data_IF_174390000938
#
_entry.id   IF_174390000938
#
_cell.length_a   1.000
_cell.length_b   1.000
_cell.length_c   1.000
_cell.angle_alpha   90.00
_cell.angle_beta   90.00
_cell.angle_gamma   90.00
#
_symmetry.space_group_name_H-M   'P 1'
#
loop_
_entity.id
_entity.type
_entity.pdbx_description
1 polymer ?
#
# COMPACT_ATOMS: atom_id res chain seq x y z
N UNK A 1 14.05 -4.63 -1.27
CA UNK A 1 12.49 -3.78 -1.84
C UNK A 1 12.90 -2.21 -0.34
N UNK A 2 12.73 -1.58 -0.68
CA UNK A 2 12.66 -0.18 -0.23
C UNK A 2 11.53 0.80 -0.75
N UNK A 3 10.68 0.80 0.53
CA UNK A 3 9.48 1.64 0.02
C UNK A 3 10.18 2.91 0.05
N UNK A 4 9.30 3.81 -0.60
CA UNK A 4 9.58 5.18 -1.49
C UNK A 4 8.40 6.25 -0.79
N UNK A 5 6.78 5.69 -0.90
CA UNK A 5 6.13 6.49 -0.92
C UNK A 5 4.64 5.35 -0.66
N UNK A 6 3.76 5.93 0.08
CA UNK A 6 2.41 4.86 0.56
C UNK A 6 1.53 5.43 0.67
N UNK A 7 0.50 5.57 -0.71
CA UNK A 7 -0.86 6.65 -0.56
C UNK A 7 -1.37 5.44 -0.07
N UNK A 8 -2.89 5.48 0.73
CA UNK A 8 -3.78 4.73 0.88
C UNK A 8 -5.12 5.92 1.13
N UNK A 9 -5.99 5.34 0.84
CA UNK A 9 -7.50 5.99 0.57
C UNK A 9 -8.83 4.70 1.20
N UNK A 10 -9.81 4.97 2.09
CA UNK A 10 -10.72 3.85 2.28
C UNK A 10 -9.99 2.77 2.89
N UNK A 11 -9.29 2.93 4.08
CA UNK A 11 -8.21 1.64 4.22
C UNK A 11 -7.91 1.91 5.93
N UNK A 12 -8.46 1.15 6.69
CA UNK A 12 -8.54 0.97 8.35
C UNK A 12 -8.94 2.03 8.53
N UNK A 13 -8.25 2.82 9.45
CA UNK A 13 -8.95 4.04 10.34
C UNK A 13 -8.70 5.82 9.18
N UNK A 14 -8.03 5.56 8.04
CA UNK A 14 -7.89 6.17 6.98
C UNK A 14 -8.64 6.39 5.97
N UNK A 15 -10.17 6.99 6.22
CA UNK A 15 -11.07 7.42 5.66
C UNK A 15 -10.95 8.18 3.89
N UNK A 16 -9.80 9.18 4.01
CA UNK A 16 -9.53 9.97 3.31
C UNK A 16 -8.12 9.82 2.63
N UNK A 17 -7.57 10.05 1.03
CA UNK A 17 -6.60 10.19 1.02
C UNK A 17 -5.43 10.40 1.80
N UNK A 18 -4.37 9.55 2.41
CA UNK A 18 -3.31 10.16 3.10
C UNK A 18 -2.19 9.80 2.18
N UNK A 19 -0.98 10.19 2.59
CA UNK A 19 0.17 9.85 1.78
C UNK A 19 1.14 10.06 3.09
N UNK A 20 2.12 8.51 3.01
CA UNK A 20 3.53 8.75 3.37
C UNK A 20 4.82 8.67 2.84
N UNK A 21 5.66 9.85 3.09
CA UNK A 21 7.03 10.06 1.85
C UNK A 21 7.84 9.19 3.39
N UNK A 22 8.70 7.84 2.82
CA UNK A 22 9.89 7.80 3.33
C UNK A 22 10.93 7.77 2.48
N UNK A 23 11.00 9.32 1.90
CA UNK A 23 12.36 9.05 1.66
C UNK A 23 13.00 9.61 2.13
N UNK A 24 12.84 10.89 3.27
CA UNK A 24 14.00 11.30 4.58
C UNK A 24 14.37 9.98 4.73
N UNK A 25 14.33 8.94 5.20
CA UNK A 25 14.50 8.15 6.18
C UNK A 25 15.32 7.10 5.06
N UNK A 26 15.90 7.48 3.95
CA UNK A 26 16.64 5.99 3.22
C UNK A 26 17.97 6.26 2.99
N UNK A 27 18.52 7.43 3.85
CA UNK A 27 20.16 7.62 4.28
C UNK A 27 20.53 6.51 5.35
N UNK A 28 19.90 6.09 6.11
CA UNK A 28 19.87 5.30 7.18
C UNK A 28 19.69 3.65 6.91
N UNK A 29 18.37 3.66 6.16
CA UNK A 29 17.42 2.28 6.16
C UNK A 29 16.82 2.26 7.19
N UNK A 30 16.91 2.50 8.55
CA UNK A 30 15.65 2.32 9.44
C UNK A 30 14.96 3.66 9.87
N UNK A 31 14.03 3.17 10.50
CA UNK A 31 12.87 4.67 10.76
C UNK A 31 12.21 3.83 11.65
N UNK A 32 11.41 4.77 12.67
CA UNK A 32 10.24 4.12 13.80
C UNK A 32 8.92 4.87 13.58
N UNK A 33 8.38 4.40 13.46
CA UNK A 33 6.98 4.82 13.07
C UNK A 33 5.86 4.55 14.93
N UNK A 34 5.64 6.01 15.18
CA UNK A 34 5.23 6.37 16.54
C UNK A 34 4.03 6.86 16.52
N UNK A 35 2.76 6.19 17.72
CA UNK A 35 1.98 7.72 17.87
C UNK A 35 0.75 6.44 18.79
N UNK A 36 0.02 6.58 19.28
CA UNK A 36 -0.90 6.43 19.97
C UNK A 36 -1.72 4.91 19.36
N UNK A 37 -2.39 4.35 20.38
CA UNK A 37 -2.77 3.01 19.71
C UNK A 37 -4.12 3.45 19.51
N UNK A 38 -4.69 2.72 17.93
CA UNK A 38 -5.69 2.93 17.08
C UNK A 38 -5.28 4.20 16.46
N UNK A 39 -4.19 4.65 16.27
CA UNK A 39 -3.81 5.75 15.61
C UNK A 39 -3.10 5.46 13.69
N UNK A 40 -3.46 3.82 13.61
CA UNK A 40 -3.14 3.68 12.24
C UNK A 40 -2.07 2.69 11.84
N UNK A 41 -0.86 2.82 12.95
CA UNK A 41 0.37 2.95 12.77
C UNK A 41 0.55 1.33 11.96
N UNK A 42 -0.35 0.14 12.47
CA UNK A 42 0.02 -1.21 12.06
C UNK A 42 -0.77 -1.13 10.80
N UNK A 43 -2.03 -0.49 10.47
CA UNK A 43 -2.67 -0.44 9.26
C UNK A 43 -1.39 -0.16 7.82
N UNK A 44 -0.12 0.89 8.09
CA UNK A 44 0.55 1.25 7.21
C UNK A 44 1.22 -0.20 7.03
N UNK A 45 1.56 -1.04 7.69
CA UNK A 45 1.93 -2.70 7.33
C UNK A 45 1.24 -3.34 6.76
N UNK A 46 0.10 -3.30 6.91
CA UNK A 46 -1.27 -3.99 6.47
C UNK A 46 -1.31 -3.40 4.82
N UNK A 47 -1.04 -2.14 4.81
CA UNK A 47 -1.41 -1.06 3.65
C UNK A 47 -0.22 -1.55 2.48
N UNK A 48 0.92 -2.14 3.01
CA UNK A 48 2.26 -2.47 2.39
C UNK A 48 2.32 -3.66 1.90
N UNK A 49 1.86 -4.50 3.19
CA UNK A 49 1.39 -5.76 2.60
C UNK A 49 0.29 -6.38 1.44
N UNK A 50 -0.63 -5.43 1.88
CA UNK A 50 -2.03 -5.59 1.01
C UNK A 50 -1.19 -5.27 -0.52
N UNK A 51 -0.77 -4.43 -0.75
CA UNK A 51 0.01 -3.57 -2.18
C UNK A 51 0.77 -4.57 -2.65
N UNK A 52 1.60 -5.50 -1.92
CA UNK A 52 2.79 -6.27 -2.22
C UNK A 52 1.99 -7.50 -2.82
N UNK A 53 1.02 -8.25 -1.67
CA UNK A 53 1.22 -9.95 -1.32
C UNK A 53 -0.74 -9.91 -1.26
N UNK A 54 -1.52 -9.05 -1.86
CA UNK A 54 -2.71 -9.27 -1.65
C UNK A 54 -2.96 -10.05 -0.29
N UNK A 55 -2.57 -9.53 1.14
CA UNK A 55 -3.06 -10.00 2.27
C UNK A 55 -2.63 -8.90 3.50
N UNK A 56 -3.15 -8.78 4.49
CA UNK A 56 -3.07 -8.32 5.56
C UNK A 56 -1.68 -9.07 6.48
N UNK A 57 -0.91 -8.07 7.13
CA UNK A 57 0.58 -8.07 8.00
C UNK A 57 -0.24 -8.73 9.25
N UNK A 58 -0.83 -10.11 8.91
CA UNK A 58 -0.77 -10.63 10.03
C UNK A 58 -1.65 -11.85 10.32
N UNK A 59 -1.71 -13.32 10.65
CA UNK A 59 -2.47 -13.90 10.70
C UNK A 59 -3.80 -14.00 10.91
N UNK A 60 -3.98 -12.81 11.90
CA UNK A 60 -5.70 -13.15 13.16
C UNK A 60 -6.23 -11.66 11.27
N UNK A 61 -5.78 -10.68 11.09
CA UNK A 61 -6.59 -10.08 10.37
C UNK A 61 -7.31 -10.54 9.26
N UNK A 62 -8.20 -10.40 8.79
CA UNK A 62 -8.95 -10.34 7.51
C UNK A 62 -9.07 -9.08 6.88
N UNK A 63 -9.22 -9.86 5.74
CA UNK A 63 -9.00 -8.81 4.29
C UNK A 63 -10.48 -7.72 4.09
N UNK A 64 -10.93 -8.28 4.36
CA UNK A 64 -12.63 -7.78 4.83
C UNK A 64 -12.47 -6.65 6.09
N UNK A 65 -11.68 -6.72 7.24
CA UNK A 65 -11.09 -6.05 8.35
C UNK A 65 -10.45 -4.47 7.71
N UNK A 66 -9.61 -4.11 6.29
CA UNK A 66 -9.00 -3.54 5.92
C UNK A 66 -9.53 -2.64 5.19
N UNK A 67 -11.45 -3.23 4.66
CA UNK A 67 -11.96 -1.70 4.02
C UNK A 67 -11.99 -0.98 5.75
N UNK A 68 -12.14 0.68 5.20
CA UNK A 68 -12.82 1.89 5.98
C UNK A 68 -13.90 1.96 6.69
N UNK A 69 -14.17 1.76 7.83
CA UNK A 69 -15.96 1.71 8.60
C UNK A 69 -15.81 3.26 8.53
N UNK A 70 -15.57 4.34 8.47
CA UNK A 70 -15.60 5.56 7.63
C UNK A 70 -15.90 6.10 6.61
N UNK A 71 -16.16 5.06 5.45
CA UNK A 71 -16.60 5.63 4.51
C UNK A 71 -17.80 4.62 4.21
N UNK A 72 -18.57 4.83 2.67
CA UNK A 72 -19.85 4.05 2.34
C UNK A 72 -19.16 2.65 1.72
N UNK A 73 -19.79 1.73 2.21
CA UNK A 73 -19.61 0.27 1.73
C UNK A 73 -19.16 0.27 0.05
N UNK A 74 -19.95 0.86 -0.35
CA UNK A 74 -19.81 1.18 -2.49
C UNK A 74 -17.89 1.74 -2.49
N UNK A 75 -17.48 2.52 -1.62
CA UNK A 75 -16.25 3.00 -2.08
C UNK A 75 -14.99 1.99 -1.89
N UNK A 76 -14.35 1.89 -2.97
CA UNK A 76 -12.95 0.71 -2.72
C UNK A 76 -12.11 1.64 -2.28
N UNK A 77 -11.31 0.82 -1.23
CA UNK A 77 -9.95 0.78 -0.45
C UNK A 77 -9.07 0.28 -1.56
N UNK A 78 -8.33 1.63 -1.68
CA UNK A 78 -6.65 1.71 -2.90
C UNK A 78 -5.62 2.00 -2.32
N UNK A 79 -4.71 1.24 -2.45
CA UNK A 79 -2.81 1.41 -1.87
C UNK A 79 -2.28 1.70 -2.84
N UNK A 80 -1.65 2.25 -3.23
CA UNK A 80 -0.56 2.32 -3.70
C UNK A 80 0.89 2.53 -3.27
N UNK A 81 1.83 2.19 -3.57
CA UNK A 81 2.93 1.53 -3.08
C UNK A 81 4.28 2.18 -4.32
N UNK A 82 5.03 2.87 -4.15
CA UNK A 82 6.16 3.24 -4.93
C UNK A 82 7.74 2.39 -3.70
N UNK A 83 8.01 1.88 -4.60
CA UNK A 83 9.29 1.30 -3.92
C UNK A 83 10.45 1.03 -5.00
N UNK A 84 11.54 1.12 -4.26
CA UNK A 84 12.73 0.69 -5.30
C UNK A 84 12.89 -1.11 -4.82
N UNK A 85 13.93 -1.84 -6.01
CA UNK A 85 13.96 -2.75 -6.12
C UNK A 85 15.25 -3.36 -7.10
N UNK A 86 16.40 -4.10 -6.31
CA UNK A 86 17.01 -3.83 -7.55
C UNK A 86 17.89 -2.51 -8.44
N UNK A 87 17.90 -1.95 -7.68
CA UNK A 87 18.59 -0.33 -8.73
C UNK A 87 17.44 0.44 -9.40
N UNK A 88 16.23 -0.70 -9.36
CA UNK A 88 14.97 0.11 -10.88
C UNK A 88 13.32 0.37 -9.16
N UNK A 89 13.01 1.39 -9.59
CA UNK A 89 11.73 1.89 -9.16
C UNK A 89 10.47 1.60 -9.82
N UNK A 90 9.22 0.93 -8.95
CA UNK A 90 8.51 0.43 -9.09
C UNK A 90 7.19 1.21 -8.62
N UNK A 91 5.86 1.20 -8.97
CA UNK A 91 4.63 1.79 -8.48
C UNK A 91 3.88 0.29 -8.42
N UNK A 92 3.02 -0.45 -7.23
CA UNK A 92 1.87 -1.10 -7.31
C UNK A 92 0.57 -0.23 -6.57
N UNK A 93 -0.51 -0.26 -7.37
CA UNK A 93 -2.01 0.05 -6.95
C UNK A 93 -2.69 -1.13 -6.72
N UNK A 94 -3.60 -1.35 -6.13
CA UNK A 94 -4.20 -2.27 -5.49
C UNK A 94 -5.59 -1.80 -4.57
N UNK A 95 -6.95 -1.98 -5.63
CA UNK A 95 -7.84 -1.75 -4.87
C UNK A 95 -8.49 -2.90 -4.41
N UNK A 96 -9.49 -2.66 -3.90
CA UNK A 96 -10.67 -3.84 -3.71
C UNK A 96 -11.71 -2.79 -3.16
N UNK A 97 -13.32 -3.80 -3.05
CA UNK A 97 -14.37 -3.29 -2.50
C UNK A 97 -15.18 -3.96 -1.77
N UNK A 98 -14.17 -4.75 -1.19
CA UNK A 98 -15.09 -5.55 0.51
C UNK A 98 -15.71 -7.13 -0.34
N UNK A 99 -15.86 -7.41 -1.43
CA UNK A 99 -16.78 -8.37 -2.23
C UNK A 99 -16.02 -8.80 -3.80
N UNK A 100 -13.98 -8.87 -3.57
CA UNK A 100 -13.69 -8.99 -4.36
C UNK A 100 -13.88 -8.87 -5.64
N UNK A 101 -12.97 -7.97 -5.74
CA UNK A 101 -11.97 -7.70 -7.25
C UNK A 101 -10.64 -7.12 -6.97
N UNK A 102 -9.45 -7.84 -7.11
CA UNK A 102 -8.53 -7.11 -6.32
C UNK A 102 -7.72 -6.35 -8.10
N UNK A 103 -8.06 -6.08 -8.12
CA UNK A 103 -7.24 -5.12 -9.02
C UNK A 103 -5.90 -4.96 -8.71
N UNK A 104 -5.19 -5.46 -9.02
CA UNK A 104 -3.37 -4.79 -9.21
C UNK A 104 -2.75 -4.50 -10.60
N UNK A 105 -2.16 -3.26 -10.51
CA UNK A 105 -1.73 -2.60 -11.63
C UNK A 105 -0.23 -2.63 -11.12
N UNK A 106 1.11 -3.34 -11.48
CA UNK A 106 2.56 -3.30 -11.39
C UNK A 106 3.49 -2.40 -12.60
N UNK A 107 3.25 -1.33 -12.06
CA UNK A 107 4.46 -0.29 -13.01
C UNK A 107 5.64 -0.34 -12.70
N UNK A 108 6.35 -0.06 -13.99
CA UNK A 108 8.14 -0.28 -13.92
C UNK A 108 8.06 1.83 -13.93
N UNK A 109 9.03 2.24 -13.42
CA UNK A 109 9.49 3.82 -13.84
C UNK A 109 10.61 4.08 -14.62
N UNK A 110 9.80 4.37 -15.79
CA UNK A 110 11.31 4.62 -16.55
C UNK A 110 11.35 5.58 -16.96
N UNK A 111 12.83 6.14 -17.81
CA UNK A 111 12.86 7.41 -17.91
C UNK A 111 11.85 8.01 -19.09
N UNK A 112 11.10 7.35 -19.78
CA UNK A 112 10.16 7.77 -20.27
C UNK A 112 8.31 7.81 -19.76
N UNK A 113 8.68 7.69 -18.13
CA UNK A 113 7.37 7.59 -17.35
C UNK A 113 7.48 6.06 -17.04
N UNK A 114 6.02 5.71 -16.45
CA UNK A 114 5.02 4.77 -15.75
C UNK A 114 4.79 3.68 -16.87
N UNK A 115 5.67 1.95 -17.25
CA UNK A 115 5.37 1.37 -17.97
C UNK A 115 4.42 -0.22 -17.25
N UNK A 116 3.50 -0.21 -17.56
CA UNK A 116 2.68 -1.27 -17.06
C UNK A 116 3.53 -2.92 -17.08
N UNK A 117 3.69 -3.68 -16.35
CA UNK A 117 4.52 -4.82 -15.97
C UNK A 117 3.78 -5.86 -15.63
N UNK A 118 2.37 -5.91 -15.69
CA UNK A 118 1.23 -6.89 -15.69
C UNK A 118 1.83 -8.14 -15.27
N UNK A 119 2.79 -8.10 -16.32
CA UNK A 119 3.48 -9.79 -16.43
C UNK A 119 4.56 -10.09 -14.87
N UNK A 120 4.81 -9.27 -14.39
CA UNK A 120 6.09 -9.48 -13.00
C UNK A 120 5.62 -9.47 -11.71
N UNK A 121 3.95 -9.62 -11.64
CA UNK A 121 2.73 -9.69 -10.32
C UNK A 121 3.05 -10.75 -9.50
N UNK A 122 3.80 -12.03 -9.70
CA UNK A 122 4.96 -12.54 -8.93
C UNK A 122 6.24 -12.75 -8.07
N UNK A 123 5.74 -11.63 -7.42
CA UNK A 123 6.89 -11.58 -6.48
C UNK A 123 6.30 -11.66 -4.88
#
# INVERSE_FOLDING_TARGET
MRPIELELEAFGPYAERAQISFEQFQENGLFLICGDTGSGKTTIFDAIAFALYDTASGETRKMETLHSDYVEAKKCSEVRLLFSHKGKRYQVIRSFNGKRKNEAVLEEEKKEGLTNCNSLIFI
#
